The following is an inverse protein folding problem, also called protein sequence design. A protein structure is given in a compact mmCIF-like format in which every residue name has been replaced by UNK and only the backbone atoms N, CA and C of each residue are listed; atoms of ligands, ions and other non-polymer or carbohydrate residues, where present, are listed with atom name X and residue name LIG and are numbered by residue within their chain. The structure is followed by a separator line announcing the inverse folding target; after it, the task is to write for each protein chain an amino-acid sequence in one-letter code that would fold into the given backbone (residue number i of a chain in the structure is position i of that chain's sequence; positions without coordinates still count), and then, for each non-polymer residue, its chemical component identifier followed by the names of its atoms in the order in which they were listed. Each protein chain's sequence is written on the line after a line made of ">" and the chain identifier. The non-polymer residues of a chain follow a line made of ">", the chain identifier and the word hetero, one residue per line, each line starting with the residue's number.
data_IF_913546995690
#
_entry.id   IF_913546995690
#
_cell.length_a   1.000
_cell.length_b   1.000
_cell.length_c   1.000
_cell.angle_alpha   90.00
_cell.angle_beta   90.00
_cell.angle_gamma   90.00
#
_symmetry.space_group_name_H-M   'P 1'
#
loop_
_entity.id
_entity.type
_entity.pdbx_description
1 polymer ?
#
# COMPACT_ATOMS: atom_id res chain seq x y z
N UNK A 1 -10.91 -28.43 -7.52
CA UNK A 1 -11.41 -28.91 -6.67
C UNK A 1 -12.07 -27.04 -6.78
N UNK A 2 -13.37 -26.09 -6.54
CA UNK A 2 -13.22 -24.81 -6.40
C UNK A 2 -12.12 -24.07 -5.11
N UNK A 3 -11.32 -23.15 -5.89
CA UNK A 3 -10.52 -22.73 -4.80
C UNK A 3 -10.83 -20.81 -4.28
N UNK A 4 -11.34 -21.24 -3.19
CA UNK A 4 -11.71 -19.76 -2.90
C UNK A 4 -10.67 -18.40 -3.27
N UNK A 5 -11.02 -17.16 -3.95
CA UNK A 5 -10.07 -15.90 -3.95
C UNK A 5 -10.64 -15.15 -3.52
N UNK A 6 -9.93 -14.65 -2.35
CA UNK A 6 -10.37 -13.14 -1.40
C UNK A 6 -9.34 -12.38 -1.86
N UNK A 7 -9.65 -10.65 -1.57
CA UNK A 7 -9.02 -9.87 -2.22
C UNK A 7 -9.53 -8.74 -1.00
N UNK A 8 -7.97 -8.39 -0.46
CA UNK A 8 -8.34 -6.98 0.17
C UNK A 8 -7.70 -5.98 -0.22
N UNK A 9 -8.58 -4.75 -0.78
CA UNK A 9 -7.39 -3.69 -1.43
C UNK A 9 -7.51 -2.76 -0.52
N UNK A 10 -6.67 -1.58 -1.09
CA UNK A 10 -6.73 -0.06 0.18
C UNK A 10 -6.57 0.85 -1.19
N UNK A 11 -7.06 2.01 -0.90
CA UNK A 11 -6.45 2.95 -1.83
C UNK A 11 -7.13 3.09 -3.18
N UNK A 12 -7.85 1.95 -3.34
CA UNK A 12 -8.50 1.63 -4.66
C UNK A 12 -9.50 2.07 -5.18
N UNK A 13 -9.06 3.05 -6.71
CA UNK A 13 -10.81 3.64 -6.98
C UNK A 13 -11.69 2.80 -7.57
N UNK A 14 -12.26 2.90 -7.76
CA UNK A 14 -13.84 2.25 -8.56
C UNK A 14 -13.19 1.65 -9.78
N UNK A 15 -13.38 0.32 -10.36
CA UNK A 15 -12.83 -0.51 -11.10
C UNK A 15 -14.10 -1.21 -11.87
N UNK A 16 -14.43 -0.97 -13.32
CA UNK A 16 -15.23 -1.80 -13.92
C UNK A 16 -16.15 -0.77 -13.61
N UNK A 17 -17.56 -0.91 -14.46
CA UNK A 17 -19.01 -0.53 -14.74
C UNK A 17 -20.17 -1.77 -14.20
N UNK A 18 -21.15 -0.98 -14.07
CA UNK A 18 -22.64 -1.80 -13.38
C UNK A 18 -22.53 -3.44 -13.81
N UNK A 19 -22.14 -4.02 -15.56
CA UNK A 19 -21.94 -5.23 -15.40
C UNK A 19 -20.82 -5.73 -14.66
N UNK A 20 -19.70 -5.25 -14.84
CA UNK A 20 -18.43 -5.85 -13.70
C UNK A 20 -18.95 -6.16 -11.99
N UNK A 21 -19.75 -5.49 -11.92
CA UNK A 21 -19.95 -5.53 -10.29
C UNK A 21 -21.04 -6.66 -10.68
N UNK A 22 -21.72 -7.04 -11.57
CA UNK A 22 -22.63 -8.15 -11.17
C UNK A 22 -22.03 -9.11 -11.88
N UNK A 23 -20.97 -9.49 -12.59
CA UNK A 23 -20.28 -10.54 -12.97
C UNK A 23 -19.56 -10.88 -11.36
N UNK A 24 -19.37 -10.14 -10.83
CA UNK A 24 -18.30 -9.81 -9.77
C UNK A 24 -18.97 -10.48 -8.29
N UNK A 25 -20.45 -10.20 -8.28
CA UNK A 25 -21.22 -10.40 -7.24
C UNK A 25 -21.87 -11.92 -7.54
N UNK A 26 -21.72 -12.26 -8.88
CA UNK A 26 -22.19 -13.93 -9.16
C UNK A 26 -21.49 -14.85 -8.75
N UNK A 27 -20.08 -14.54 -8.55
CA UNK A 27 -19.00 -15.65 -8.49
C UNK A 27 -19.41 -15.81 -6.82
N UNK A 28 -19.80 -17.11 -6.52
CA UNK A 28 -19.78 -17.67 -4.84
C UNK A 28 -18.49 -18.15 -4.16
N UNK A 29 -17.63 -17.77 -5.13
CA UNK A 29 -15.96 -17.95 -4.69
C UNK A 29 -15.00 -17.11 -5.15
N UNK A 30 -15.30 -16.06 -4.76
CA UNK A 30 -14.82 -14.42 -4.80
C UNK A 30 -15.41 -13.68 -4.19
N UNK A 31 -14.60 -13.39 -2.39
CA UNK A 31 -14.69 -12.44 -2.08
C UNK A 31 -13.77 -11.27 -1.61
N UNK A 32 -13.99 -9.83 -1.78
CA UNK A 32 -13.52 -8.83 -2.07
C UNK A 32 -14.03 -7.67 -0.59
N UNK A 33 -12.99 -7.53 0.03
CA UNK A 33 -12.95 -6.67 0.94
C UNK A 33 -12.38 -5.28 1.01
N UNK A 34 -12.98 -3.84 0.25
CA UNK A 34 -12.67 -2.84 -0.24
C UNK A 34 -12.33 -2.11 1.25
N UNK A 35 -10.89 -2.04 2.12
CA UNK A 35 -10.90 -0.64 2.89
C UNK A 35 -10.89 0.26 2.38
N UNK A 36 -11.66 1.74 2.94
CA UNK A 36 -11.58 2.88 2.45
C UNK A 36 -11.55 3.79 3.98
N UNK A 37 -10.62 4.75 3.11
CA UNK A 37 -9.84 5.77 4.45
C UNK A 37 -11.29 7.04 3.98
N UNK A 38 -11.89 7.58 4.90
CA UNK A 38 -12.99 8.75 4.73
C UNK A 38 -12.35 9.72 3.97
N UNK A 39 -10.96 10.02 4.72
CA UNK A 39 -10.27 11.48 4.03
C UNK A 39 -9.54 10.97 2.85
N UNK A 40 -9.41 9.76 2.23
CA UNK A 40 -8.68 9.58 0.61
C UNK A 40 -9.78 9.76 -0.17
N UNK A 41 -9.77 10.15 -0.96
CA UNK A 41 -10.49 11.13 -2.62
C UNK A 41 -9.90 9.85 -3.24
N UNK A 42 -9.19 9.15 -3.70
CA UNK A 42 -9.00 8.08 -4.73
C UNK A 42 -10.18 6.86 -4.44
N UNK A 43 -10.33 6.84 -2.98
CA UNK A 43 -11.93 5.33 -3.46
C UNK A 43 -13.32 6.21 -4.11
N UNK A 44 -13.11 7.30 -4.09
CA UNK A 44 -14.51 7.93 -4.80
C UNK A 44 -14.48 8.01 -6.53
N UNK A 45 -12.92 8.05 -6.67
CA UNK A 45 -12.98 7.87 -8.28
C UNK A 45 -13.41 6.53 -9.26
N UNK A 46 -13.80 7.17 -10.37
CA UNK A 46 -14.32 7.89 -11.15
C UNK A 46 -15.71 8.61 -9.68
N UNK A 47 -15.48 10.19 -10.06
CA UNK A 47 -16.01 10.75 -8.81
C UNK A 47 -17.52 10.48 -8.46
N UNK A 48 -17.56 9.84 -7.48
CA UNK A 48 -19.00 9.08 -6.61
C UNK A 48 -18.47 9.38 -5.01
N UNK A 49 -18.76 10.26 -5.06
CA UNK A 49 -18.88 10.90 -3.00
C UNK A 49 -19.24 9.79 -2.40
N UNK A 50 -18.43 9.78 -0.97
CA UNK A 50 -19.08 8.50 0.08
C UNK A 50 -18.55 9.30 1.47
N UNK A 51 -19.61 9.92 2.76
CA UNK A 51 -18.84 9.80 4.18
C UNK A 51 -19.11 9.10 4.91
N UNK A 52 -18.38 8.96 5.71
CA UNK A 52 -18.21 7.56 6.85
C UNK A 52 -17.14 7.70 7.88
N UNK A 53 -17.39 8.07 9.11
CA UNK A 53 -16.35 7.81 9.95
C UNK A 53 -14.65 6.69 10.35
N UNK A 54 -13.81 7.14 10.46
CA UNK A 54 -12.56 6.09 11.10
C UNK A 54 -12.60 5.63 12.57
N UNK A 55 -12.78 4.24 12.85
CA UNK A 55 -12.23 3.59 13.96
C UNK A 55 -11.02 2.91 13.94
N UNK A 56 -9.84 3.10 14.83
CA UNK A 56 -8.80 1.98 14.77
C UNK A 56 -9.02 0.95 15.62
N UNK A 57 -8.94 -0.17 14.77
CA UNK A 57 -9.42 -1.55 15.72
C UNK A 57 -8.44 -2.72 16.19
N UNK A 58 -7.39 -1.77 15.97
CA UNK A 58 -5.53 -2.67 15.83
C UNK A 58 -4.78 -1.57 16.72
N UNK A 59 -3.81 -2.18 17.17
CA UNK A 59 -3.08 -1.47 18.05
C UNK A 59 -1.73 -1.62 16.53
N UNK A 60 -1.55 -0.69 16.03
CA UNK A 60 -0.39 -0.61 15.39
C UNK A 60 0.25 0.28 15.77
N UNK A 61 1.70 0.17 15.02
CA UNK A 61 2.45 1.55 15.22
C UNK A 61 2.63 2.79 14.48
N UNK A 62 2.43 3.48 15.00
CA UNK A 62 2.18 5.06 14.42
C UNK A 62 3.28 5.56 13.77
N UNK A 63 4.14 5.31 13.76
CA UNK A 63 5.24 6.04 13.11
C UNK A 63 5.74 5.27 11.34
N UNK A 64 4.92 3.94 11.59
CA UNK A 64 4.36 3.69 10.51
C UNK A 64 3.57 4.63 9.17
N UNK A 65 3.37 5.56 9.73
CA UNK A 65 2.49 6.46 8.93
C UNK A 65 3.23 7.14 8.10
N UNK A 66 4.67 7.69 8.81
CA UNK A 66 5.49 8.69 8.61
C UNK A 66 6.27 7.92 7.37
N UNK A 67 6.33 6.63 7.32
CA UNK A 67 7.14 6.00 5.85
C UNK A 67 7.55 6.88 4.88
N UNK A 68 6.97 7.16 4.60
CA UNK A 68 6.88 7.63 3.19
C UNK A 68 6.11 9.49 3.11
N UNK A 69 5.39 10.22 4.00
CA UNK A 69 5.48 11.33 4.20
C UNK A 69 5.44 11.70 5.80
N UNK A 70 4.60 12.88 5.35
CA UNK A 70 5.16 13.33 6.82
C UNK A 70 3.70 14.05 7.39
N UNK A 71 3.03 13.54 7.36
CA UNK A 71 1.08 13.54 7.71
C UNK A 71 0.78 13.09 9.45
N UNK A 72 2.37 12.64 10.60
CA UNK A 72 1.77 13.15 11.98
C UNK A 72 2.14 14.08 12.32
N UNK A 73 1.67 14.71 13.61
CA UNK A 73 1.67 15.69 14.26
C UNK A 73 3.16 15.85 14.96
N UNK A 74 3.86 16.86 14.99
CA UNK A 74 5.32 17.25 15.43
C UNK A 74 5.42 16.46 16.80
N UNK A 75 4.66 16.65 17.41
CA UNK A 75 4.15 16.27 19.01
C UNK A 75 4.64 14.87 19.37
N UNK A 76 3.95 13.89 17.82
CA UNK A 76 4.99 12.13 18.29
C UNK A 76 6.58 12.42 17.74
N UNK A 77 7.01 13.67 17.66
CA UNK A 77 8.79 13.55 17.24
C UNK A 77 9.11 12.75 16.61
N UNK A 78 8.36 11.43 15.53
CA UNK A 78 9.01 11.14 14.14
C UNK A 78 8.90 11.59 12.83
N UNK A 79 10.29 11.59 12.53
CA UNK A 79 10.63 12.05 11.11
C UNK A 79 9.83 11.86 9.97
N UNK A 80 9.10 12.55 9.24
CA UNK A 80 8.49 12.24 8.17
C UNK A 80 9.81 11.60 7.20
N UNK A 81 8.99 10.66 6.17
CA UNK A 81 9.66 10.41 5.09
C UNK A 81 10.39 9.55 5.56
N UNK A 82 10.71 8.79 6.54
CA UNK A 82 11.66 8.31 7.43
C UNK A 82 12.64 6.69 6.83
N UNK A 83 11.34 6.69 5.47
CA UNK A 83 11.99 5.26 5.08
C UNK A 83 12.79 5.50 3.76
N UNK A 84 14.31 5.81 4.30
CA UNK A 84 15.64 5.79 3.31
C UNK A 84 16.36 4.29 3.45
N UNK A 85 17.08 3.96 2.15
CA UNK A 85 17.84 2.90 2.15
C UNK A 85 18.99 3.62 3.13
N UNK A 86 19.88 2.97 4.23
CA UNK A 86 21.21 3.50 4.82
C UNK A 86 22.18 3.88 3.35
N UNK A 87 22.55 5.05 3.74
CA UNK A 87 23.49 6.17 2.96
C UNK A 87 22.63 6.12 1.44
N UNK A 88 21.38 6.19 1.08
CA UNK A 88 20.51 6.05 0.05
C UNK A 88 21.09 4.70 -0.99
N UNK A 89 21.15 4.16 -0.37
CA UNK A 89 21.43 2.82 -1.11
C UNK A 89 23.26 2.76 -1.44
N UNK A 90 24.17 3.29 -1.09
CA UNK A 90 25.29 3.66 -1.64
C UNK A 90 26.52 2.70 -0.66
N UNK A 91 27.02 1.74 -1.07
CA UNK A 91 27.81 1.02 -0.20
C UNK A 91 29.41 1.85 -1.06
N UNK A 92 30.38 1.42 0.54
CA UNK A 92 31.45 1.79 0.03
C UNK A 92 32.65 0.38 -0.29
N UNK A 93 33.52 0.35 -1.33
CA UNK A 93 34.06 -1.24 -1.21
C UNK A 93 35.22 -1.02 -0.71
N UNK A 94 35.85 -1.86 -0.63
CA UNK A 94 37.23 -1.99 -0.44
C UNK A 94 38.38 -1.31 -0.63
N UNK A 95 37.93 -0.70 -1.96
CA UNK A 95 38.96 0.51 -2.77
C UNK A 95 38.94 1.79 -2.02
N UNK A 96 38.04 1.81 -1.41
CA UNK A 96 37.57 3.01 -1.04
C UNK A 96 36.14 3.38 -1.80
N UNK A 97 35.98 3.01 -3.30
CA UNK A 97 34.83 3.57 -3.64
C UNK A 97 33.24 3.63 -3.23
N UNK A 98 32.82 4.54 -3.53
CA UNK A 98 31.03 4.12 -3.20
C UNK A 98 30.46 3.79 -4.77
N UNK A 99 29.52 2.42 -4.33
CA UNK A 99 28.61 2.21 -5.47
C UNK A 99 27.21 2.18 -4.52
N UNK A 100 26.45 2.69 -6.17
CA UNK A 100 24.84 2.06 -5.52
C UNK A 100 24.90 1.06 -5.94
N UNK A 101 23.78 0.57 -4.85
CA UNK A 101 23.43 -1.29 -4.38
C UNK A 101 22.12 -1.07 -4.16
N UNK A 102 21.21 -0.93 -4.89
CA UNK A 102 19.62 -0.81 -4.48
C UNK A 102 19.07 -1.69 -5.06
N UNK A 103 19.62 -2.97 -5.74
CA UNK A 103 19.54 -3.78 -6.10
C UNK A 103 19.64 -5.19 -5.83
N UNK A 104 18.92 -6.21 -5.10
CA UNK A 104 19.01 -7.50 -5.46
C UNK A 104 19.75 -7.81 -6.90
N UNK A 105 20.33 -8.56 -6.95
CA UNK A 105 20.72 -9.78 -8.18
C UNK A 105 19.55 -10.85 -8.04
N UNK A 106 18.43 -11.10 -8.32
CA UNK A 106 17.35 -12.08 -8.57
C UNK A 106 18.49 -13.04 -9.50
N UNK A 107 19.34 -13.79 -8.94
CA UNK A 107 19.96 -15.11 -9.75
C UNK A 107 18.01 -15.46 -10.45
N UNK A 108 17.99 -15.72 -11.62
CA UNK A 108 16.70 -15.67 -12.21
C UNK A 108 16.56 -17.33 -12.37
N UNK A 109 15.61 -17.98 -12.11
CA UNK A 109 15.33 -19.39 -12.65
C UNK A 109 15.61 -19.47 -14.18
N UNK A 110 16.85 -20.31 -14.01
CA UNK A 110 16.46 -20.70 -15.39
C UNK A 110 15.58 -21.40 -15.57
N UNK A 111 14.68 -20.84 -17.10
CA UNK A 111 13.70 -21.76 -17.64
C UNK A 111 14.19 -23.15 -17.73
#
# INVERSE_FOLDING_TARGET
>A
PVIAVTVFSFGSPYVGDIEFKKLCDSMEHLHMLRVRNLQDQIPSYPLLGSKGGFKLEVKQDIALVNKRMDVLKEDYLVPGKWLCLENTGMVQGEDGNWKLEDHEIEDGDGI
#
